data_IF_165650707261
#
_entry.id   IF_165650707261
#
_cell.length_a   1.000
_cell.length_b   1.000
_cell.length_c   1.000
_cell.angle_alpha   90.00
_cell.angle_beta   90.00
_cell.angle_gamma   90.00
#
_symmetry.space_group_name_H-M   'P 1'
#
loop_
_entity.id
_entity.type
_entity.pdbx_description
1 polymer ?
2 non-polymer ?
3 non-polymer ?
4 non-polymer ?
5 non-polymer ?
6 water ?
#
# COMPACT_ATOMS: atom_id res chain seq x y z
N UNK A 1 19.19 17.31 -2.34
CA UNK A 1 17.97 17.22 -3.19
C UNK A 1 18.13 16.18 -4.29
N UNK A 2 19.38 15.94 -4.71
CA UNK A 2 19.63 15.00 -5.81
C UNK A 2 19.26 13.56 -5.44
N UNK A 3 19.70 13.12 -4.26
CA UNK A 3 19.37 11.79 -3.74
C UNK A 3 17.85 11.54 -3.70
N UNK A 4 17.10 12.42 -3.02
CA UNK A 4 15.63 12.27 -2.95
C UNK A 4 14.98 12.22 -4.35
N UNK A 5 15.33 13.17 -5.22
CA UNK A 5 14.82 13.21 -6.61
C UNK A 5 15.07 11.90 -7.34
N UNK A 6 16.30 11.39 -7.22
CA UNK A 6 16.70 10.14 -7.86
C UNK A 6 15.84 8.99 -7.36
N UNK A 7 15.64 8.91 -6.03
CA UNK A 7 14.82 7.85 -5.45
C UNK A 7 13.38 7.91 -5.92
N UNK A 8 12.81 9.11 -5.93
CA UNK A 8 11.44 9.28 -6.43
C UNK A 8 11.31 8.87 -7.91
N UNK A 9 12.29 9.22 -8.75
CA UNK A 9 12.27 8.76 -10.15
C UNK A 9 12.35 7.25 -10.27
N UNK A 10 13.15 6.63 -9.39
CA UNK A 10 13.26 5.15 -9.40
C UNK A 10 11.91 4.56 -9.05
N UNK A 11 11.26 5.12 -8.02
CA UNK A 11 9.89 4.68 -7.66
C UNK A 11 8.93 4.84 -8.85
N UNK A 12 8.99 6.00 -9.51
CA UNK A 12 8.10 6.25 -10.66
C UNK A 12 8.31 5.22 -11.77
N UNK A 13 9.58 4.96 -12.09
CA UNK A 13 9.93 4.00 -13.16
C UNK A 13 9.43 2.60 -12.79
N UNK A 14 9.69 2.17 -11.55
CA UNK A 14 9.27 0.83 -11.12
C UNK A 14 7.76 0.71 -11.17
N UNK A 15 7.05 1.76 -10.73
CA UNK A 15 5.58 1.76 -10.76
C UNK A 15 5.05 1.76 -12.21
N UNK A 16 5.70 2.52 -13.08
CA UNK A 16 5.34 2.55 -14.50
C UNK A 16 5.54 1.18 -15.16
N UNK A 17 6.67 0.54 -14.88
CA UNK A 17 6.90 -0.82 -15.38
C UNK A 17 5.80 -1.77 -14.93
N UNK A 18 5.45 -1.75 -13.64
CA UNK A 18 4.33 -2.57 -13.16
C UNK A 18 3.04 -2.25 -13.91
N UNK A 19 2.70 -0.97 -13.99
CA UNK A 19 1.45 -0.53 -14.62
C UNK A 19 1.31 -1.06 -16.06
N UNK A 20 2.39 -0.96 -16.83
CA UNK A 20 2.36 -1.40 -18.21
C UNK A 20 2.22 -2.92 -18.29
N UNK A 21 2.92 -3.64 -17.39
CA UNK A 21 2.86 -5.10 -17.37
C UNK A 21 1.47 -5.61 -16.99
N UNK A 22 0.85 -4.96 -16.00
CA UNK A 22 -0.50 -5.35 -15.57
C UNK A 22 -1.57 -5.03 -16.62
N UNK A 23 -1.45 -3.87 -17.26
CA UNK A 23 -2.35 -3.48 -18.34
C UNK A 23 -2.25 -4.47 -19.51
N UNK A 24 -1.02 -4.86 -19.84
CA UNK A 24 -0.79 -5.82 -20.91
C UNK A 24 -1.31 -7.20 -20.53
N UNK A 25 -0.95 -7.68 -19.35
CA UNK A 25 -1.40 -8.99 -18.89
C UNK A 25 -2.93 -9.09 -18.89
N UNK A 26 -3.59 -7.98 -18.55
CA UNK A 26 -5.05 -7.92 -18.45
C UNK A 26 -5.81 -7.78 -19.75
N UNK A 27 -5.10 -7.48 -20.84
CA UNK A 27 -5.73 -7.22 -22.14
C UNK A 27 -6.71 -8.32 -22.58
N UNK A 28 -6.40 -9.58 -22.24
CA UNK A 28 -7.27 -10.73 -22.54
C UNK A 28 -8.69 -10.54 -22.01
N UNK A 29 -8.80 -9.88 -20.85
CA UNK A 29 -10.07 -9.40 -20.27
C UNK A 29 -11.14 -10.46 -20.01
N UNK A 30 -10.72 -11.64 -19.53
CA UNK A 30 -11.66 -12.66 -19.06
C UNK A 30 -12.62 -12.07 -18.04
N UNK A 31 -13.92 -12.28 -18.26
CA UNK A 31 -15.00 -11.62 -17.52
C UNK A 31 -14.88 -11.63 -15.98
N UNK A 32 -14.48 -12.78 -15.43
CA UNK A 32 -14.28 -12.91 -13.98
C UNK A 32 -12.95 -12.34 -13.50
N UNK A 33 -11.96 -12.33 -14.40
CA UNK A 33 -10.59 -11.97 -14.05
C UNK A 33 -10.25 -10.47 -14.23
N UNK A 34 -10.98 -9.79 -15.11
CA UNK A 34 -10.66 -8.40 -15.52
C UNK A 34 -10.52 -7.43 -14.34
N UNK A 35 -11.46 -7.53 -13.42
CA UNK A 35 -11.50 -6.73 -12.21
C UNK A 35 -10.15 -6.69 -11.48
N UNK A 36 -9.50 -7.86 -11.39
CA UNK A 36 -8.22 -7.96 -10.70
C UNK A 36 -7.13 -7.17 -11.42
N UNK A 37 -7.11 -7.26 -12.75
CA UNK A 37 -6.09 -6.55 -13.52
C UNK A 37 -6.29 -5.03 -13.50
N UNK A 38 -7.54 -4.59 -13.62
CA UNK A 38 -7.85 -3.16 -13.55
C UNK A 38 -7.43 -2.59 -12.18
N UNK A 39 -7.74 -3.33 -11.13
CA UNK A 39 -7.35 -2.95 -9.78
C UNK A 39 -5.82 -2.80 -9.66
N UNK A 40 -5.07 -3.76 -10.21
CA UNK A 40 -3.59 -3.68 -10.19
C UNK A 40 -3.06 -2.46 -10.99
N UNK A 41 -3.66 -2.21 -12.15
CA UNK A 41 -3.35 -1.04 -12.93
C UNK A 41 -3.58 0.24 -12.12
N UNK A 42 -4.70 0.29 -11.39
CA UNK A 42 -5.01 1.45 -10.56
C UNK A 42 -3.99 1.62 -9.43
N UNK A 43 -3.63 0.51 -8.79
CA UNK A 43 -2.70 0.53 -7.66
C UNK A 43 -1.33 1.11 -8.10
N UNK A 44 -0.72 0.50 -9.10
CA UNK A 44 0.60 0.97 -9.57
C UNK A 44 0.54 2.28 -10.37
N UNK A 45 -0.55 2.51 -11.09
CA UNK A 45 -0.73 3.74 -11.89
C UNK A 45 -0.82 4.99 -11.00
N UNK A 46 -1.64 4.93 -9.95
CA UNK A 46 -1.74 6.05 -9.02
C UNK A 46 -0.41 6.30 -8.34
N UNK A 47 0.23 5.24 -7.87
CA UNK A 47 1.56 5.34 -7.27
C UNK A 47 2.55 5.97 -8.22
N UNK A 48 2.52 5.55 -9.48
CA UNK A 48 3.43 6.15 -10.50
C UNK A 48 3.30 7.69 -10.57
N UNK A 49 2.03 8.15 -10.61
CA UNK A 49 1.75 9.57 -10.69
C UNK A 49 2.29 10.26 -9.46
N UNK A 50 2.01 9.70 -8.28
CA UNK A 50 2.50 10.28 -7.03
C UNK A 50 4.02 10.42 -7.01
N UNK A 51 4.73 9.36 -7.41
CA UNK A 51 6.18 9.39 -7.48
C UNK A 51 6.71 10.43 -8.50
N UNK A 52 6.05 10.54 -9.65
CA UNK A 52 6.45 11.58 -10.64
C UNK A 52 6.31 12.98 -10.03
N UNK A 53 5.17 13.24 -9.40
CA UNK A 53 4.89 14.53 -8.75
C UNK A 53 5.98 14.85 -7.71
N UNK A 54 6.34 13.86 -6.88
CA UNK A 54 7.40 14.06 -5.89
C UNK A 54 8.78 14.25 -6.50
N UNK A 55 9.09 13.46 -7.52
CA UNK A 55 10.35 13.59 -8.25
C UNK A 55 10.49 15.00 -8.83
N UNK A 56 9.38 15.59 -9.26
CA UNK A 56 9.38 16.94 -9.82
C UNK A 56 9.43 18.01 -8.73
N UNK A 57 9.48 17.57 -7.47
CA UNK A 57 9.63 18.46 -6.34
C UNK A 57 8.33 19.08 -5.87
N UNK A 58 7.20 18.45 -6.17
CA UNK A 58 5.89 18.96 -5.77
C UNK A 58 5.42 18.24 -4.51
N UNK A 59 4.83 19.00 -3.59
CA UNK A 59 4.18 18.41 -2.44
C UNK A 59 5.14 18.05 -1.32
N UNK A 60 6.32 18.67 -1.33
CA UNK A 60 7.24 18.57 -0.21
C UNK A 60 6.80 19.65 0.80
N UNK A 61 6.04 19.28 1.83
CA UNK A 61 5.43 20.27 2.72
C UNK A 61 6.25 20.42 4.01
N UNK A 62 6.68 21.65 4.33
CA UNK A 62 7.43 21.79 5.57
C UNK A 62 6.47 21.77 6.75
N UNK A 63 6.74 20.91 7.73
CA UNK A 63 5.97 20.86 8.95
C UNK A 63 6.95 20.94 10.12
N UNK A 64 6.87 22.03 10.88
CA UNK A 64 7.84 22.30 11.95
C UNK A 64 9.25 22.19 11.36
N UNK A 65 10.07 21.28 11.84
CA UNK A 65 11.44 21.12 11.32
C UNK A 65 11.64 19.93 10.38
N UNK A 66 10.55 19.37 9.87
CA UNK A 66 10.64 18.23 8.94
C UNK A 66 9.91 18.53 7.62
N UNK A 67 10.07 17.62 6.65
CA UNK A 67 9.40 17.73 5.36
C UNK A 67 8.40 16.60 5.26
N UNK A 68 7.18 16.92 4.85
CA UNK A 68 6.14 15.92 4.68
C UNK A 68 5.91 15.72 3.22
N UNK A 69 5.93 14.48 2.77
CA UNK A 69 5.64 14.22 1.38
C UNK A 69 4.15 13.93 1.22
N UNK A 70 3.39 15.00 0.96
CA UNK A 70 1.94 14.91 0.81
C UNK A 70 1.49 13.85 -0.23
N UNK A 71 2.16 13.78 -1.42
CA UNK A 71 1.67 12.82 -2.42
C UNK A 71 1.81 11.37 -1.99
N UNK A 72 2.79 11.07 -1.15
CA UNK A 72 2.93 9.73 -0.56
C UNK A 72 1.63 9.33 0.18
N UNK A 73 1.16 10.21 1.07
CA UNK A 73 -0.03 9.90 1.88
C UNK A 73 -1.29 9.86 1.04
N UNK A 74 -1.40 10.78 0.07
CA UNK A 74 -2.55 10.78 -0.85
C UNK A 74 -2.58 9.48 -1.68
N UNK A 75 -1.40 9.11 -2.19
CA UNK A 75 -1.19 7.80 -2.84
C UNK A 75 -1.73 6.69 -1.92
N UNK A 76 -1.26 6.61 -0.67
CA UNK A 76 -1.66 5.49 0.18
C UNK A 76 -3.17 5.48 0.42
N UNK A 77 -3.75 6.67 0.64
CA UNK A 77 -5.18 6.75 0.89
C UNK A 77 -5.99 6.12 -0.25
N UNK A 78 -5.50 6.30 -1.47
CA UNK A 78 -6.16 5.80 -2.68
C UNK A 78 -5.78 4.37 -3.06
N UNK A 79 -4.54 3.99 -2.83
CA UNK A 79 -4.08 2.69 -3.36
C UNK A 79 -4.19 1.54 -2.36
N UNK A 80 -3.97 1.82 -1.08
CA UNK A 80 -4.13 0.76 -0.08
C UNK A 80 -5.56 0.18 0.00
N UNK A 81 -6.61 1.01 -0.14
CA UNK A 81 -7.91 0.30 -0.14
C UNK A 81 -8.12 -0.55 -1.40
N UNK A 82 -7.44 -0.20 -2.50
CA UNK A 82 -7.46 -1.05 -3.69
C UNK A 82 -6.76 -2.40 -3.49
N UNK A 83 -5.66 -2.40 -2.73
CA UNK A 83 -5.00 -3.64 -2.34
C UNK A 83 -5.91 -4.48 -1.45
N UNK A 84 -6.54 -3.82 -0.47
CA UNK A 84 -7.48 -4.53 0.41
C UNK A 84 -8.64 -5.10 -0.43
N UNK A 85 -9.11 -4.32 -1.40
CA UNK A 85 -10.19 -4.75 -2.29
C UNK A 85 -9.77 -6.01 -3.09
N UNK A 86 -8.55 -5.98 -3.62
CA UNK A 86 -8.01 -7.12 -4.37
C UNK A 86 -7.98 -8.38 -3.49
N UNK A 87 -7.47 -8.23 -2.27
CA UNK A 87 -7.45 -9.33 -1.29
C UNK A 87 -8.86 -9.80 -0.89
N UNK A 88 -9.79 -8.86 -0.69
CA UNK A 88 -11.18 -9.22 -0.38
C UNK A 88 -11.87 -9.95 -1.53
N UNK A 89 -11.54 -9.56 -2.76
CA UNK A 89 -12.09 -10.24 -3.94
C UNK A 89 -11.59 -11.67 -3.93
N UNK A 90 -10.27 -11.82 -3.78
CA UNK A 90 -9.64 -13.13 -3.73
C UNK A 90 -10.25 -14.00 -2.64
N UNK A 91 -10.46 -13.40 -1.46
CA UNK A 91 -11.03 -14.13 -0.33
C UNK A 91 -12.53 -14.42 -0.47
N UNK A 92 -13.18 -13.77 -1.44
CA UNK A 92 -14.63 -13.92 -1.63
C UNK A 92 -15.39 -13.35 -0.45
N UNK A 93 -14.87 -12.26 0.10
CA UNK A 93 -15.41 -11.67 1.32
C UNK A 93 -16.85 -11.15 1.17
N UNK A 94 -17.60 -11.22 2.26
CA UNK A 94 -18.99 -10.73 2.29
C UNK A 94 -18.98 -9.21 2.39
N UNK A 95 -20.09 -8.61 1.98
CA UNK A 95 -20.21 -7.16 1.78
C UNK A 95 -20.00 -6.34 3.06
N UNK A 96 -20.52 -6.84 4.18
CA UNK A 96 -20.32 -6.20 5.47
C UNK A 96 -18.84 -6.19 5.86
N UNK A 97 -18.19 -7.34 5.72
CA UNK A 97 -16.79 -7.48 6.10
C UNK A 97 -15.87 -6.64 5.21
N UNK A 98 -16.17 -6.56 3.92
CA UNK A 98 -15.46 -5.65 3.00
C UNK A 98 -15.55 -4.21 3.52
N UNK A 99 -16.76 -3.81 3.90
CA UNK A 99 -16.99 -2.46 4.43
C UNK A 99 -16.13 -2.25 5.65
N UNK A 100 -16.05 -3.25 6.52
CA UNK A 100 -15.29 -3.08 7.76
C UNK A 100 -13.80 -2.90 7.45
N UNK A 101 -13.24 -3.75 6.58
CA UNK A 101 -11.79 -3.69 6.37
C UNK A 101 -11.40 -2.44 5.60
N UNK A 102 -12.27 -2.01 4.68
CA UNK A 102 -12.00 -0.76 3.95
C UNK A 102 -12.06 0.43 4.89
N UNK A 103 -13.01 0.42 5.83
CA UNK A 103 -13.09 1.47 6.85
C UNK A 103 -11.83 1.50 7.72
N UNK A 104 -11.43 0.33 8.23
CA UNK A 104 -10.26 0.28 9.10
C UNK A 104 -9.01 0.74 8.36
N UNK A 105 -8.85 0.26 7.12
CA UNK A 105 -7.74 0.75 6.28
C UNK A 105 -7.72 2.28 6.13
N UNK A 106 -8.87 2.87 5.84
CA UNK A 106 -8.99 4.32 5.65
C UNK A 106 -8.63 5.07 6.94
N UNK A 107 -9.06 4.54 8.09
CA UNK A 107 -8.63 5.10 9.39
C UNK A 107 -7.10 5.12 9.50
N UNK A 108 -6.44 4.02 9.15
CA UNK A 108 -4.98 3.98 9.22
C UNK A 108 -4.34 5.11 8.40
N UNK A 109 -4.76 5.23 7.14
CA UNK A 109 -4.07 6.12 6.19
C UNK A 109 -4.40 7.58 6.49
N UNK A 110 -5.64 7.85 6.85
CA UNK A 110 -6.02 9.22 7.24
C UNK A 110 -5.31 9.65 8.54
N UNK A 111 -5.25 8.75 9.52
CA UNK A 111 -4.55 9.06 10.79
C UNK A 111 -3.06 9.30 10.55
N UNK A 112 -2.45 8.48 9.69
CA UNK A 112 -1.01 8.65 9.36
C UNK A 112 -0.74 9.97 8.67
N UNK A 113 -1.64 10.35 7.74
CA UNK A 113 -1.47 11.60 7.00
C UNK A 113 -1.66 12.77 7.94
N UNK A 114 -2.77 12.74 8.68
CA UNK A 114 -3.06 13.83 9.62
C UNK A 114 -1.92 13.95 10.64
N UNK A 115 -1.46 12.83 11.17
CA UNK A 115 -0.34 12.85 12.12
C UNK A 115 0.92 13.46 11.52
N UNK A 116 1.24 13.11 10.27
CA UNK A 116 2.42 13.67 9.60
C UNK A 116 2.31 15.19 9.49
N UNK A 117 1.08 15.69 9.39
CA UNK A 117 0.84 17.13 9.17
C UNK A 117 0.72 17.97 10.46
N UNK A 118 0.54 17.33 11.62
CA UNK A 118 0.46 18.03 12.90
C UNK A 118 1.89 18.31 13.44
N UNK A 119 2.24 19.60 13.66
CA UNK A 119 3.62 19.89 14.13
C UNK A 119 3.96 19.31 15.50
N UNK A 120 3.03 19.43 16.46
CA UNK A 120 3.34 19.10 17.85
C UNK A 120 3.22 17.64 18.27
N UNK A 121 3.57 17.39 19.53
CA UNK A 121 3.61 16.01 20.07
C UNK A 121 2.24 15.34 20.08
N UNK A 122 1.17 16.13 20.00
CA UNK A 122 -0.17 15.52 19.89
C UNK A 122 -0.33 14.70 18.60
N UNK A 123 0.59 14.85 17.65
CA UNK A 123 0.54 14.00 16.43
C UNK A 123 0.65 12.49 16.73
N UNK A 124 1.30 12.16 17.84
CA UNK A 124 1.47 10.75 18.19
C UNK A 124 0.15 10.09 18.57
N UNK A 125 -0.80 10.88 19.07
CA UNK A 125 -2.17 10.37 19.29
C UNK A 125 -2.84 9.94 17.97
N UNK A 126 -2.54 10.64 16.88
CA UNK A 126 -3.05 10.24 15.55
C UNK A 126 -2.34 8.98 15.07
N UNK A 127 -1.03 8.93 15.25
CA UNK A 127 -0.30 7.70 14.91
C UNK A 127 -0.93 6.51 15.67
N UNK A 128 -1.20 6.69 16.95
CA UNK A 128 -1.76 5.60 17.79
C UNK A 128 -3.10 5.11 17.26
N UNK A 129 -3.94 6.05 16.80
CA UNK A 129 -5.26 5.68 16.27
C UNK A 129 -5.09 4.79 15.01
N UNK A 130 -4.18 5.21 14.13
CA UNK A 130 -3.82 4.42 12.98
C UNK A 130 -3.26 3.05 13.36
N UNK A 131 -2.41 2.98 14.40
CA UNK A 131 -1.81 1.70 14.80
C UNK A 131 -2.90 0.75 15.28
N UNK A 132 -3.88 1.28 16.03
CA UNK A 132 -4.96 0.45 16.55
C UNK A 132 -5.83 -0.07 15.40
N UNK A 133 -6.23 0.82 14.48
CA UNK A 133 -7.02 0.38 13.31
C UNK A 133 -6.25 -0.66 12.47
N UNK A 134 -4.93 -0.49 12.35
CA UNK A 134 -4.08 -1.47 11.63
C UNK A 134 -4.10 -2.87 12.29
N UNK A 135 -4.02 -2.92 13.62
CA UNK A 135 -4.18 -4.21 14.30
C UNK A 135 -5.53 -4.89 13.96
N UNK A 136 -6.60 -4.09 13.93
CA UNK A 136 -7.90 -4.58 13.47
C UNK A 136 -7.86 -5.09 12.04
N UNK A 137 -7.21 -4.33 11.14
CA UNK A 137 -7.08 -4.75 9.74
C UNK A 137 -6.32 -6.08 9.61
N UNK A 138 -5.22 -6.21 10.36
CA UNK A 138 -4.44 -7.44 10.38
C UNK A 138 -5.27 -8.62 10.90
N UNK A 139 -6.02 -8.39 11.99
CA UNK A 139 -6.94 -9.41 12.49
C UNK A 139 -7.87 -9.92 11.39
N UNK A 140 -8.48 -8.98 10.65
CA UNK A 140 -9.38 -9.37 9.56
C UNK A 140 -8.65 -10.15 8.48
N UNK A 141 -7.46 -9.68 8.10
CA UNK A 141 -6.68 -10.36 7.06
C UNK A 141 -6.30 -11.80 7.42
N UNK A 142 -5.91 -12.01 8.68
CA UNK A 142 -5.40 -13.31 9.11
C UNK A 142 -6.49 -14.22 9.68
N UNK A 143 -7.62 -13.62 10.09
CA UNK A 143 -8.75 -14.36 10.67
C UNK A 143 -9.91 -14.57 9.69
N UNK A 144 -10.99 -13.78 9.82
CA UNK A 144 -12.19 -13.88 8.96
C UNK A 144 -11.88 -13.96 7.46
N UNK A 145 -10.96 -13.16 6.96
CA UNK A 145 -10.67 -13.17 5.51
C UNK A 145 -9.99 -14.47 5.07
N UNK A 146 -9.15 -15.02 5.94
CA UNK A 146 -8.48 -16.30 5.63
C UNK A 146 -9.49 -17.44 5.66
N UNK A 147 -10.40 -17.39 6.65
CA UNK A 147 -11.51 -18.35 6.74
C UNK A 147 -12.39 -18.28 5.48
N UNK A 148 -12.64 -17.06 5.01
CA UNK A 148 -13.44 -16.84 3.82
C UNK A 148 -12.73 -17.40 2.58
N UNK A 149 -11.41 -17.16 2.48
CA UNK A 149 -10.58 -17.69 1.40
C UNK A 149 -10.60 -19.22 1.32
N UNK A 150 -10.81 -19.89 2.45
CA UNK A 150 -10.88 -21.36 2.48
C UNK A 150 -12.08 -21.95 1.75
N UNK A 151 -13.03 -21.13 1.32
CA UNK A 151 -14.17 -21.63 0.56
C UNK A 151 -13.84 -21.70 -0.92
N UNK A 152 -12.66 -21.18 -1.27
CA UNK A 152 -12.19 -21.17 -2.64
C UNK A 152 -11.36 -22.42 -2.90
N UNK A 153 -10.99 -22.63 -4.16
CA UNK A 153 -10.11 -23.74 -4.52
C UNK A 153 -8.76 -23.62 -3.80
N UNK A 154 -8.05 -24.73 -3.68
CA UNK A 154 -6.77 -24.73 -2.96
C UNK A 154 -5.77 -23.73 -3.55
N UNK A 155 -5.76 -23.58 -4.87
CA UNK A 155 -4.87 -22.65 -5.57
C UNK A 155 -5.16 -21.19 -5.26
N UNK A 156 -6.44 -20.84 -5.19
CA UNK A 156 -6.85 -19.46 -4.88
C UNK A 156 -6.58 -19.18 -3.42
N UNK A 157 -6.90 -20.14 -2.56
CA UNK A 157 -6.57 -20.00 -1.15
C UNK A 157 -5.04 -19.83 -0.95
N UNK A 158 -4.24 -20.63 -1.65
CA UNK A 158 -2.76 -20.50 -1.60
C UNK A 158 -2.29 -19.12 -2.04
N UNK A 159 -2.87 -18.62 -3.14
CA UNK A 159 -2.56 -17.26 -3.59
C UNK A 159 -2.99 -16.24 -2.54
N UNK A 160 -4.19 -16.40 -2.00
CA UNK A 160 -4.66 -15.46 -0.99
C UNK A 160 -3.63 -15.40 0.17
N UNK A 161 -3.23 -16.57 0.67
CA UNK A 161 -2.33 -16.65 1.81
C UNK A 161 -0.96 -16.03 1.49
N UNK A 162 -0.46 -16.29 0.29
CA UNK A 162 0.81 -15.73 -0.16
C UNK A 162 0.79 -14.18 -0.14
N UNK A 163 -0.23 -13.61 -0.78
CA UNK A 163 -0.40 -12.16 -0.85
C UNK A 163 -0.76 -11.55 0.52
N UNK A 164 -1.56 -12.28 1.29
CA UNK A 164 -1.86 -11.89 2.67
C UNK A 164 -0.56 -11.77 3.50
N UNK A 165 0.29 -12.78 3.42
CA UNK A 165 1.56 -12.77 4.15
C UNK A 165 2.45 -11.61 3.70
N UNK A 166 2.57 -11.45 2.39
CA UNK A 166 3.39 -10.35 1.85
C UNK A 166 2.87 -9.04 2.44
N UNK A 167 1.53 -8.89 2.41
CA UNK A 167 0.90 -7.66 2.83
C UNK A 167 1.07 -7.40 4.33
N UNK A 168 0.74 -8.41 5.14
CA UNK A 168 0.79 -8.21 6.59
C UNK A 168 2.22 -7.91 7.05
N UNK A 169 3.19 -8.65 6.53
CA UNK A 169 4.56 -8.54 7.02
C UNK A 169 5.16 -7.20 6.58
N UNK A 170 4.97 -6.83 5.32
CA UNK A 170 5.56 -5.56 4.83
C UNK A 170 4.79 -4.34 5.31
N UNK A 171 3.46 -4.41 5.34
CA UNK A 171 2.69 -3.26 5.86
C UNK A 171 3.07 -2.95 7.31
N UNK A 172 3.39 -3.98 8.09
CA UNK A 172 3.75 -3.78 9.51
C UNK A 172 5.04 -2.98 9.68
N UNK A 173 5.87 -2.91 8.65
CA UNK A 173 7.13 -2.15 8.73
C UNK A 173 6.89 -0.64 8.61
N UNK A 174 5.96 -0.25 7.77
CA UNK A 174 5.64 1.21 7.59
C UNK A 174 5.46 2.02 8.87
N UNK A 175 4.63 1.54 9.83
CA UNK A 175 4.52 2.38 11.06
C UNK A 175 5.83 2.59 11.80
N UNK A 176 6.73 1.61 11.75
CA UNK A 176 8.06 1.81 12.34
C UNK A 176 8.90 2.86 11.61
N UNK A 177 8.74 2.93 10.30
CA UNK A 177 9.43 3.95 9.49
C UNK A 177 8.83 5.33 9.79
N UNK A 178 7.54 5.39 9.98
CA UNK A 178 6.89 6.65 10.34
C UNK A 178 7.49 7.13 11.69
N UNK A 179 7.54 6.22 12.67
CA UNK A 179 8.00 6.55 14.01
C UNK A 179 9.47 6.96 14.06
N UNK A 180 10.31 6.28 13.30
CA UNK A 180 11.76 6.54 13.36
C UNK A 180 12.17 7.63 12.38
N UNK A 181 11.31 7.85 11.40
CA UNK A 181 11.60 8.77 10.31
C UNK A 181 11.16 10.20 10.63
N UNK A 182 11.19 11.07 9.64
CA UNK A 182 10.82 12.48 9.79
C UNK A 182 9.48 12.77 10.51
N UNK A 183 8.39 12.00 10.23
CA UNK A 183 7.12 12.31 10.94
C UNK A 183 7.15 12.05 12.46
N UNK A 184 8.05 11.18 12.91
CA UNK A 184 8.12 10.81 14.31
C UNK A 184 9.33 11.47 14.95
N UNK A 185 10.28 10.64 15.37
CA UNK A 185 11.42 11.15 16.12
C UNK A 185 12.52 11.73 15.20
N UNK A 186 12.39 11.55 13.90
CA UNK A 186 13.35 12.13 12.94
C UNK A 186 14.78 11.62 13.17
N UNK A 187 14.88 10.32 13.49
CA UNK A 187 16.19 9.66 13.57
C UNK A 187 16.70 9.38 12.15
N UNK A 188 15.89 8.71 11.34
CA UNK A 188 16.26 8.45 9.96
C UNK A 188 16.14 9.77 9.19
N UNK A 189 17.08 9.99 8.30
CA UNK A 189 17.08 11.13 7.40
C UNK A 189 15.94 11.00 6.37
N UNK A 190 15.55 12.12 5.75
CA UNK A 190 14.55 12.00 4.69
C UNK A 190 14.99 11.01 3.58
N UNK A 191 16.27 11.00 3.23
CA UNK A 191 16.75 10.09 2.18
C UNK A 191 16.61 8.61 2.54
N UNK A 192 16.99 8.27 3.78
CA UNK A 192 16.86 6.89 4.25
C UNK A 192 15.37 6.48 4.28
N UNK A 193 14.55 7.36 4.83
CA UNK A 193 13.08 7.18 4.83
C UNK A 193 12.53 6.87 3.43
N UNK A 194 12.83 7.78 2.49
CA UNK A 194 12.36 7.61 1.13
C UNK A 194 12.86 6.31 0.47
N UNK A 195 14.14 6.00 0.65
CA UNK A 195 14.73 4.77 0.08
C UNK A 195 14.01 3.51 0.58
N UNK A 196 13.77 3.42 1.90
CA UNK A 196 13.04 2.27 2.47
C UNK A 196 11.62 2.19 1.90
N UNK A 197 10.94 3.32 1.84
CA UNK A 197 9.53 3.40 1.39
C UNK A 197 9.41 3.09 -0.11
N UNK A 198 10.37 3.54 -0.89
CA UNK A 198 10.39 3.20 -2.33
C UNK A 198 10.42 1.66 -2.49
N UNK A 199 11.31 0.99 -1.76
CA UNK A 199 11.36 -0.47 -1.82
C UNK A 199 10.01 -1.07 -1.38
N UNK A 200 9.54 -0.65 -0.22
CA UNK A 200 8.31 -1.23 0.32
C UNK A 200 7.13 -0.97 -0.63
N UNK A 201 7.00 0.27 -1.11
CA UNK A 201 5.89 0.58 -2.04
C UNK A 201 6.00 -0.31 -3.27
N UNK A 202 7.20 -0.42 -3.85
CA UNK A 202 7.35 -1.24 -5.05
C UNK A 202 6.96 -2.69 -4.82
N UNK A 203 7.38 -3.26 -3.70
CA UNK A 203 7.08 -4.67 -3.47
C UNK A 203 5.62 -4.91 -3.11
N UNK A 204 5.03 -3.98 -2.34
CA UNK A 204 3.63 -4.17 -1.91
C UNK A 204 2.62 -3.94 -3.05
N UNK A 205 3.10 -3.32 -4.14
CA UNK A 205 2.24 -2.97 -5.27
C UNK A 205 2.65 -3.80 -6.48
N UNK A 206 3.87 -3.56 -6.96
CA UNK A 206 4.35 -4.24 -8.17
C UNK A 206 4.76 -5.69 -7.87
N UNK A 207 5.44 -5.92 -6.76
CA UNK A 207 5.79 -7.33 -6.40
C UNK A 207 4.53 -8.14 -6.17
N UNK A 208 3.61 -7.55 -5.40
CA UNK A 208 2.28 -8.09 -5.13
C UNK A 208 1.60 -8.48 -6.47
N UNK A 209 1.58 -7.51 -7.38
CA UNK A 209 1.00 -7.72 -8.72
C UNK A 209 1.66 -8.83 -9.52
N UNK A 210 2.99 -8.90 -9.52
CA UNK A 210 3.67 -9.95 -10.27
C UNK A 210 3.43 -11.33 -9.68
N UNK A 211 3.34 -11.42 -8.35
CA UNK A 211 2.99 -12.68 -7.69
C UNK A 211 1.60 -13.16 -8.13
N UNK A 212 0.64 -12.23 -8.19
CA UNK A 212 -0.71 -12.57 -8.67
C UNK A 212 -0.71 -12.99 -10.15
N UNK A 213 0.03 -12.24 -10.99
CA UNK A 213 0.17 -12.59 -12.42
C UNK A 213 0.70 -14.00 -12.61
N UNK A 214 1.74 -14.32 -11.85
CA UNK A 214 2.35 -15.64 -11.90
C UNK A 214 1.37 -16.76 -11.52
N UNK A 215 0.66 -16.55 -10.41
CA UNK A 215 -0.31 -17.55 -9.93
C UNK A 215 -1.49 -17.69 -10.90
N UNK A 216 -1.93 -16.57 -11.48
CA UNK A 216 -3.05 -16.55 -12.44
C UNK A 216 -2.76 -17.38 -13.69
N UNK A 217 -1.51 -17.29 -14.16
CA UNK A 217 -1.04 -18.04 -15.32
C UNK A 217 -0.89 -19.52 -14.96
N UNK A 218 -0.33 -19.79 -13.80
CA UNK A 218 -0.11 -21.14 -13.32
C UNK A 218 -1.42 -21.85 -12.98
N UNK A 219 -2.47 -21.06 -12.70
CA UNK A 219 -3.81 -21.59 -12.55
C UNK A 219 -4.40 -21.93 -13.90
X LIG B 1 1.12 4.75 8.94
X LIG B 1 1.20 5.52 10.29
X LIG B 1 -0.05 5.17 11.16
X LIG B 1 0.15 3.73 11.66
X LIG B 1 0.27 2.80 10.46
X LIG B 1 0.66 3.23 9.17
X LIG B 1 0.64 2.28 8.13
X LIG B 1 0.98 2.55 6.79
X LIG B 1 0.96 1.57 5.79
X LIG B 1 1.29 1.94 4.47
X LIG B 1 1.31 1.00 3.41
X LIG B 1 1.51 1.61 2.18
X LIG B 1 1.36 0.94 0.96
X LIG B 1 1.53 1.66 -0.20
X LIG B 1 1.34 1.03 -1.41
X LIG B 1 0.13 5.45 8.02
X LIG B 1 2.58 4.83 8.37
X LIG B 1 -0.14 1.33 10.73
X LIG B 1 0.55 0.11 6.10
X LIG B 1 1.07 -0.58 0.89
X LIG C 1 -14.01 -10.42 17.23
X LIG C 1 -13.17 -9.33 17.59
X LIG C 1 -14.90 -10.87 18.40
X LIG C 1 -14.07 -11.30 19.49
X LIG C 1 -15.82 -12.01 17.96
X LIG C 1 -16.77 -12.30 18.99
X LIG C 1 -16.54 -11.66 16.65
X LIG C 1 -17.24 -12.81 16.17
X LIG C 1 -15.54 -11.16 15.58
X LIG C 1 -14.86 -10.02 16.13
X LIG C 1 -16.19 -10.76 14.25
X LIG C 1 -15.53 -11.44 13.18
X LIG C 1 -12.33 -9.02 16.49
X LIG C 1 -11.98 -7.55 16.46
X LIG C 1 -10.86 -7.30 17.45
X LIG C 1 -9.73 -6.54 16.76
X LIG C 1 -9.56 -5.19 17.42
X LIG C 1 -10.15 -4.12 16.52
X LIG C 1 -9.27 -2.88 16.58
X LIG C 1 -9.84 -1.78 15.72
X LIG D 1 -3.85 -10.93 -11.63
X LIG D 1 -5.12 -11.78 -11.81
X LIG D 1 -5.42 -12.69 -10.62
X LIG D 1 -6.81 -13.30 -10.82
X LIG D 1 -7.20 -14.33 -9.75
X LIG D 1 -8.30 -15.26 -10.30
X LIG D 1 -9.45 -15.52 -9.32
X LIG D 1 -10.81 -15.38 -10.02
X LIG D 1 -11.52 -16.72 -10.19
X LIG D 1 -12.25 -16.79 -11.54
X LIG E 1 -4.12 18.37 6.21
X LIG E 1 -4.19 16.94 6.78
X LIG E 1 -5.33 16.14 6.15
X LIG E 1 -5.49 14.78 6.82
X LIG E 1 -6.72 14.02 6.26
X LIG E 1 -7.96 14.20 7.15
X LIG F 1 -2.62 10.87 -15.98
X LIG F 1 -3.15 11.53 -14.71
X LIG F 1 -2.18 12.60 -14.19
X LIG F 1 -2.74 13.33 -12.96
X LIG F 1 -1.89 14.58 -12.65
X LIG F 1 -2.01 15.02 -11.17
X LIG F 1 -0.84 15.94 -10.82
X LIG F 1 -1.23 17.03 -9.81
X LIG F 1 0.00 17.85 -9.39
X LIG F 1 -0.11 19.32 -9.82
X LIG G 1 -11.58 9.86 2.79
X LIG G 1 -11.59 9.16 1.43
X LIG G 1 -10.88 7.82 1.46
X LIG G 1 -11.06 7.06 0.14
X LIG G 1 -11.00 5.54 0.36
X LIG G 1 -12.40 4.91 0.40
X LIG H 1 -2.87 -9.20 15.46
X LIG H 1 -3.94 -10.06 14.81
X LIG H 1 -3.79 -11.54 15.18
X LIG H 1 -5.16 -12.20 15.30
X LIG H 1 -5.12 -13.71 15.00
X LIG H 1 -6.43 -14.14 14.34
X LIG H 1 -6.49 -15.64 14.10
X LIG H 1 -7.94 -16.11 13.97
X LIG I 1 -6.17 17.07 11.14
X LIG I 1 -4.93 17.62 10.44
X LIG I 1 -4.54 18.97 11.02
X LIG I 1 -3.31 19.56 10.36
X LIG I 1 -2.70 20.67 11.23
X LIG J 1 -8.64 3.09 -9.97
X LIG J 1 -8.97 1.65 -10.38
X LIG J 1 -10.22 1.16 -9.68
X LIG J 1 -10.33 -0.36 -9.77
X LIG J 1 -11.79 -0.80 -9.93
X LIG J 1 -11.87 -2.31 -10.17
X LIG J 1 -13.28 -2.75 -10.54
X LIG K 1 9.01 -7.87 10.14
X LIG K 1 10.47 -8.35 10.07
X LIG K 1 11.29 -7.53 9.07
X LIG K 1 11.68 -6.19 9.65
X LIG K 1 12.57 -5.48 8.66
X LIG L 1 4.77 -5.17 -22.42
X LIG L 1 5.08 -6.60 -21.98
X LIG L 1 4.84 -7.60 -23.13
X LIG L 1 4.68 -9.02 -22.57
X LIG L 1 5.24 -10.09 -23.51
X LIG L 1 4.46 -11.40 -23.38
X LIG L 1 4.80 -12.15 -22.08
X LIG L 1 4.94 -13.66 -22.30
X LIG L 1 5.73 -14.30 -21.16
X LIG M 1 7.61 -5.60 12.94
X LIG M 1 9.10 -5.66 13.33
X LIG M 1 9.71 -4.25 13.47
X LIG M 1 10.01 -3.59 12.12
X LIG M 1 11.50 -3.30 11.97
X LIG M 1 11.79 -1.80 11.87
X LIG M 1 12.48 -1.26 13.13
X LIG M 1 13.86 -1.89 13.35
X LIG M 1 14.78 -0.96 14.14
X LIG M 1 14.79 -1.29 15.65
X LIG M 1 16.04 -0.74 16.35
X LIG M 1 15.87 0.75 16.66
X LIG M 1 17.11 1.30 17.37
X LIG M 1 16.91 2.78 17.73
X LIG M 1 18.23 3.56 17.64
X LIG M 1 18.95 3.63 18.97
X LIG N 1 8.10 8.96 -15.57
X LIG N 1 7.68 9.43 -16.97
X LIG N 1 6.51 10.40 -16.91
X LIG N 1 7.00 11.86 -16.97
X LIG N 1 5.82 12.80 -17.18
X LIG N 1 6.27 14.26 -17.04
X LIG N 1 5.08 15.22 -17.14
X LIG N 1 5.40 16.53 -16.42
X LIG N 1 4.81 17.73 -17.16
X LIG N 1 5.80 18.91 -17.15
X LIG N 1 5.57 19.83 -15.94
X LIG N 1 6.89 20.14 -15.24
X LIG O 1 13.16 16.54 -11.43
X LIG O 1 13.93 17.60 -10.65
X LIG O 1 13.02 18.45 -9.76
X LIG O 1 13.81 19.19 -8.67
X LIG O 1 13.00 19.35 -7.39
X LIG O 1 13.88 19.76 -6.20
X LIG P 1 1.54 12.83 22.91
X LIG P 1 0.14 12.33 22.52
X LIG P 1 -0.44 11.43 23.63
X LIG P 1 0.10 10.00 23.54
X LIG P 1 -0.36 9.27 22.27
X LIG P 1 -0.49 7.77 22.51
X LIG P 1 0.32 6.97 21.49
X LIG P 1 -0.15 5.53 21.44
X LIG P 1 0.65 4.73 20.39
X LIG P 1 0.83 3.27 20.82
X LIG P 1 0.19 2.30 19.82
X LIG P 1 -1.18 1.81 20.32
X LIG P 1 -1.43 0.36 19.87
X LIG P 1 -2.20 -0.40 20.95
X LIG P 1 -1.33 -1.45 21.64
X LIG P 1 -2.12 -2.75 21.90
X LIG Q 1 14.02 -2.95 -5.89
X LIG Q 1 13.09 -4.16 -5.86
X LIG Q 1 11.90 -3.94 -6.80
X LIG Q 1 10.70 -4.79 -6.34
X LIG Q 1 9.64 -4.89 -7.43
X LIG Q 1 9.03 -6.29 -7.40
X LIG Q 1 9.43 -7.14 -8.60
X LIG Q 1 9.69 -8.60 -8.18
X LIG Q 1 9.08 -9.64 -9.12
X LIG Q 1 8.22 -10.67 -8.36
X LIG Q 1 7.99 -11.92 -9.22
X LIG Q 1 7.36 -13.08 -8.44
X LIG Q 1 6.80 -14.11 -9.41
X LIG Q 1 6.12 -15.24 -8.65
X LIG R 1 -8.89 19.24 7.93
X LIG R 1 -8.10 20.55 7.96
X LIG R 1 -7.83 21.01 9.39
X LIG R 1 -7.68 22.53 9.47
X LIG R 1 -6.22 22.97 9.38
X LIG S 1 0.74 20.70 -1.04
X LIG S 1 -0.56 20.99 -0.49
X LIG S 1 0.59 20.36 -2.53
X LIG S 1 0.76 18.93 -2.69
X LIG S 1 1.57 21.12 -3.44
X LIG S 1 2.58 21.79 -2.68
X LIG S 1 -0.57 20.86 0.95
X LIG S 1 -1.11 19.49 1.38
X LIG S 1 -2.64 19.51 1.48
X LIG S 1 -3.08 20.00 2.86
X LIG S 1 -3.16 18.10 1.16
X LIG S 1 -4.69 18.02 1.15
X LIG S 1 -5.18 16.92 0.20
X LIG S 1 -6.46 16.19 0.66
X LIG S 1 -7.34 17.03 1.61
X LIG S 1 -6.07 14.85 1.29
X LIG S 1 -7.19 13.82 1.21
X LIG S 1 -7.06 12.92 -0.03
X LIG S 1 -8.43 12.36 -0.43
X LIG S 1 -9.06 11.59 0.75
X LIG S 1 -8.31 11.49 -1.68
X LIG S 1 -9.61 11.50 -2.51
X LIG S 1 -10.50 10.29 -2.22
X LIG S 1 -11.76 10.25 -3.09
X LIG S 1 -11.75 9.06 -4.06
X LIG S 1 -13.02 10.23 -2.22
X LIG S 1 -0.37 18.37 -3.38
X LIG S 1 -0.18 16.87 -3.64
X LIG S 1 -0.49 16.50 -5.10
X LIG S 1 -1.14 17.64 -5.88
X LIG S 1 -1.39 15.28 -5.17
X LIG S 1 -0.58 14.00 -5.39
X LIG S 1 -1.10 13.19 -6.58
X LIG S 1 -1.71 11.86 -6.14
X LIG S 1 -0.80 11.09 -5.20
X LIG S 1 -2.08 10.99 -7.35
X LIG S 1 -3.59 11.03 -7.61
X LIG S 1 -4.04 10.01 -8.66
X LIG S 1 -4.28 10.65 -10.06
X LIG S 1 -5.11 11.93 -10.00
X LIG S 1 -4.97 9.61 -10.97
X LIG S 1 -3.96 8.78 -11.75
X LIG S 1 -4.66 7.60 -12.46
X LIG S 1 -3.67 6.61 -13.05
X LIG S 1 -4.37 5.36 -13.58
X LIG S 1 -2.83 7.27 -14.16
X LIG T 1 2.79 10.29 -16.47
X LIG T 1 3.26 8.92 -15.95
X LIG T 1 2.20 8.24 -15.07
X LIG T 1 1.29 7.31 -15.89
X LIG T 1 0.65 6.25 -15.00
X LIG T 1 -0.22 5.30 -15.82
X LIG U 1 16.56 9.59 -12.62
X LIG U 1 17.44 10.85 -12.63
X LIG U 1 17.36 11.63 -11.32
X LIG U 1 17.70 13.11 -11.55
X LIG V 1 -0.20 -12.11 12.75
X LIG V 1 1.10 -11.56 13.31
X LIG V 1 1.50 -10.26 12.59
X LIG V 1 2.83 -10.42 11.84
X LIG V 1 1.55 -9.12 13.61
X LIG V 1 1.49 -7.73 12.97
X LIG V 1 1.30 -6.66 14.05
X LIG V 1 2.54 -5.77 14.24
X LIG V 1 3.50 -6.32 15.32
X LIG V 1 2.08 -4.37 14.61
X LIG V 1 2.59 -3.32 13.63
X LIG V 1 3.16 -2.11 14.36
X LIG V 1 2.12 -1.23 15.05
X LIG V 1 1.01 -0.80 14.09
X LIG V 1 2.80 0.02 15.63
X LIG V 1 3.39 -0.21 17.02
X LIG V 1 4.64 0.66 17.21
X LIG V 1 5.04 0.79 18.68
X LIG V 1 6.54 1.08 18.80
X LIG V 1 4.24 1.89 19.39
X LIG W 1 9.31 3.76 -18.80
X LIG W 1 9.64 4.94 -19.73
X LIG W 1 9.49 6.28 -19.01
X LIG W 1 10.81 7.05 -18.92
X LIG W 1 11.35 7.07 -17.49
X LIG W 1 11.17 8.45 -16.85
X LIG W 1 12.30 8.79 -15.88
X LIG W 1 12.96 10.10 -16.31
X LIG W 1 13.99 10.59 -15.29
X LIG W 1 14.28 12.06 -15.59
X LIG W 1 15.15 12.71 -14.50
X LIG W 1 15.78 14.02 -15.02
X LIG W 1 14.99 15.25 -14.57
X LIG W 1 14.00 15.71 -15.65
X LIG X 1 6.03 2.79 -23.28
X LIG X 1 6.81 3.73 -22.35
X LIG X 1 6.33 5.18 -22.45
X LIG X 1 5.79 5.70 -21.12
X LIG X 1 5.70 7.22 -21.10
X LIG X 1 5.10 7.73 -19.78
X LIG Y 1 -12.27 0.66 -2.84
X LIG Y 1 -12.40 0.41 -4.35
X LIG Y 1 -13.72 -0.34 -4.68
X LIG Y 1 -13.87 -0.55 -6.20
X LIG Y 1 -15.33 -0.62 -6.60
X LIG Y 1 -15.78 -2.06 -6.90
X LIG Y 1 -17.20 -2.33 -6.41
X LIG Y 1 -18.05 -3.02 -7.49
X LIG Y 1 -19.21 -3.80 -6.87
X LIG Y 1 -20.54 -3.45 -7.54
X LIG Z 1 -7.17 2.99 -13.34
X LIG Z 1 -7.52 1.88 -14.33
X LIG Z 1 -7.13 2.26 -15.75
X LIG Z 1 -7.87 1.40 -16.78
X LIG Z 1 -6.89 0.50 -17.55
X LIG Z 1 -6.96 -0.94 -17.07
X LIG Z 1 -7.30 -1.89 -18.24
X LIG Z 1 -6.12 -2.82 -18.54
X LIG Z 1 -6.53 -4.29 -18.38
X LIG AA 1 -16.07 -1.15 -2.04
X LIG AA 1 -16.35 -2.62 -1.71
X LIG AA 1 -17.30 -3.25 -2.73
X LIG AA 1 -17.81 -4.62 -2.26
X LIG AA 1 -17.66 -5.67 -3.38
X LIG AA 1 -18.97 -6.43 -3.61
X LIG AA 1 -18.73 -7.92 -3.83
X LIG AA 1 -19.32 -8.75 -2.69
X LIG BA 1 2.29 13.18 -13.98
X LIG BA 1 1.91 14.65 -13.82
X LIG BA 1 3.06 15.47 -13.26
X LIG BA 1 2.68 16.96 -13.09
X LIG BA 1 3.36 17.57 -11.87
X LIG BA 1 3.30 19.10 -11.86
X LIG BA 1 4.67 19.71 -12.22
X LIG BA 1 4.87 21.09 -11.61
X LIG BA 1 6.36 21.36 -11.32
X LIG BA 1 6.56 22.67 -10.56
X LIG CA 1 10.41 -7.91 -14.51
X LIG CA 1 11.12 -7.07 -13.45
X LIG CA 1 10.45 -5.70 -13.29
X LIG CA 1 10.52 -5.22 -11.83
X LIG CA 1 9.69 -3.94 -11.62
X LIG CA 1 10.54 -2.81 -11.05
X LIG CA 1 11.31 -2.09 -12.18
X LIG CA 1 12.67 -1.58 -11.72
X LIG CA 1 12.64 -0.08 -11.46
X LIG CA 1 13.83 0.38 -10.60
X LIG CA 1 13.57 0.19 -9.09
X LIG CA 1 14.54 1.06 -8.29
X LIG CA 1 15.14 0.32 -7.09
X LIG CA 1 14.87 1.09 -5.79
X LIG CA 1 14.99 0.16 -4.57
X LIG CA 1 14.61 0.86 -3.25
X LIG CA 1 15.62 1.91 -2.80
X LIG CA 1 17.05 1.36 -2.80
X LIG CA 1 18.09 2.46 -2.56
X LIG CA 1 19.37 1.84 -2.01
X LIG DA 1 21.86 8.73 -4.34
X LIG DA 1 20.70 7.76 -4.08
X LIG DA 1 20.57 6.80 -5.27
X LIG DA 1 20.19 5.39 -4.78
X LIG DA 1 20.40 4.37 -5.90
X LIG DA 1 20.16 2.93 -5.42
X LIG DA 1 21.07 1.93 -6.14
X LIG EA 1 24.08 5.38 -2.84
X LIG EA 1 24.81 6.49 -2.08
X LIG EA 1 25.36 7.57 -3.03
X LIG EA 1 25.54 8.90 -2.29
X LIG FA 1 -23.01 -4.06 3.93
X LIG FA 1 -22.60 -2.80 3.16
X LIG FA 1 -21.14 -2.43 3.44
X LIG FA 1 -20.76 -1.12 2.76
X LIG GA 1 8.53 -6.97 18.02
X LIG GA 1 9.30 -5.65 18.13
X LIG GA 1 10.27 -5.47 16.95
X LIG GA 1 11.52 -4.69 17.37
X LIG GA 1 11.50 -3.27 16.82
X LIG GA 1 11.99 -2.26 17.86
X LIG GA 1 10.96 -1.14 18.07
X LIG GA 1 11.30 0.09 17.22
X LIG GA 1 11.29 1.35 18.07
X LIG GA 1 10.54 2.50 17.38
X LIG GA 1 10.18 3.64 18.35
X LIG GA 1 11.25 3.85 19.41
X LIG GA 1 11.51 5.33 19.70
X LIG GA 1 12.94 5.52 20.22
X LIG GA 1 13.89 5.91 19.08
X LIG GA 1 15.17 6.56 19.60
X LIG GA 1 15.03 8.08 19.70
X LIG GA 1 16.12 8.80 18.90
X LIG GA 1 15.84 10.30 18.78
X LIG GA 1 16.35 10.85 17.44
X LIG HA 1 3.35 23.54 -8.79
X LIG HA 1 2.26 22.48 -8.89
X LIG HA 1 1.43 22.41 -7.60
X LIG HA 1 -0.06 22.61 -7.90
X LIG HA 1 -0.92 22.43 -6.66
X LIG HA 1 -1.59 21.04 -6.60
X LIG HA 1 -2.64 20.84 -7.71
X LIG HA 1 -3.62 19.72 -7.34
X LIG HA 1 -4.20 19.01 -8.56
X LIG HA 1 -5.25 17.96 -8.15
X LIG HA 1 -5.25 16.76 -9.10
X LIG HA 1 -6.51 15.92 -8.94
#
# INVERSE_FOLDING_TARGET
MVGLTTLFWLGAIGMLVGTLAFAWAGRDAGSGERRYYVTLVGISGIAAVAYVVMALGVGWVPVAERTVFAPRYIDWILTTPLIVYFLGLLAGLDSREFGIVITLNTVVMLAGFAGAMVPGIERYALFGMGAVAFLGLVYYLVGPMTESASQRSSGIKSLYVRLRNLTVILWAIYPFIWLLGPPGVALLTPTVDVALIVYLDLVTKVGFGFIALDAAATLRAEHGESLAGVDTDAPAVAD
RET C1 C2 C3 C4 C5 C6 C7 C8 C9 C10 C11 C12 C13 C14 C15 C16 C17 C18 C19 C20
BOG C1 O1 C2 O2 C3 O3 C4 O4 C5 O5 C6 O6 C1' C2' C3' C4' C5' C6' C7' C8'
LFA C1 C2 C3 C4 C5 C6 C7 C8 C9 C10
LFA C1 C2 C3 C4 C5 C6
LFA C1 C2 C3 C4 C5 C6 C7 C8 C9 C10
LFA C1 C2 C3 C4 C5 C6
LFA C1 C2 C3 C4 C5 C6 C7 C8
LFA C1 C2 C3 C4 C5
LFA C1 C2 C3 C4 C5 C6 C7
LFA C1 C2 C3 C4 C5
LFA C1 C2 C3 C4 C5 C6 C7 C8 C9
LFA C1 C2 C3 C4 C5 C6 C7 C8 C9 C10 C11 C12 C13 C14 C15 C16
LFA C1 C2 C3 C4 C5 C6 C7 C8 C9 C10 C11 C12
LFA C1 C2 C3 C4 C5 C6
LFA C1 C2 C3 C4 C5 C6 C7 C8 C9 C10 C11 C12 C13 C14 C15 C16
LFA C1 C2 C3 C4 C5 C6 C7 C8 C9 C10 C11 C12 C13 C14
LFA C1 C2 C3 C4 C5
L2P C1 O1 C2 O2 C3 O3 C11 C12 C13 C14 C15 C16 C17 C18 C19 C20 C21 C22 C23 C24 C25 C26 C27 C28 C29 C30 C41 C42 C43 C44 C45 C46 C47 C48 C49 C50 C51 C52 C53 C54 C55 C56 C57 C58 C59 C60
LFA C1 C2 C3 C4 C5 C6
LFA C1 C2 C3 C4
L2P C41 C42 C43 C44 C45 C46 C47 C48 C49 C50 C51 C52 C53 C54 C55 C56 C57 C58 C59 C60
LFA C1 C2 C3 C4 C5 C6 C7 C8 C9 C10 C11 C12 C13 C14
LFA C1 C2 C3 C4 C5 C6
LFA C1 C2 C3 C4 C5 C6 C7 C8 C9 C10
LFA C1 C2 C3 C4 C5 C6 C7 C8 C9
LFA C1 C2 C3 C4 C5 C6 C7 C8
LFA C1 C2 C3 C4 C5 C6 C7 C8 C9 C10
LFA C1 C2 C3 C4 C5 C6 C7 C8 C9 C10 C11 C12 C13 C14 C15 C16 C17 C18 C19 C20
LFA C1 C2 C3 C4 C5 C6 C7
LFA C1 C2 C3 C4
LFA C1 C2 C3 C4
LFA C1 C2 C3 C4 C5 C6 C7 C8 C9 C10 C11 C12 C13 C14 C15 C16 C17 C18 C19 C20
LFA C1 C2 C3 C4 C5 C6 C7 C8 C9 C10 C11 C12
#
